data_IF_373922638367
#
_entry.id   IF_373922638367
#
_cell.length_a   1.000
_cell.length_b   1.000
_cell.length_c   1.000
_cell.angle_alpha   90.00
_cell.angle_beta   90.00
_cell.angle_gamma   90.00
#
_symmetry.space_group_name_H-M   'P 1'
#
loop_
_entity.id
_entity.type
_entity.pdbx_description
1 polymer ?
#
# COMPACT_ATOMS: atom_id res chain seq x y z
N UNK A 1 27.10 0.48 1.20
CA UNK A 1 26.02 -0.15 0.32
C UNK A 1 24.99 0.15 1.13
N UNK A 2 23.91 0.56 0.49
CA UNK A 2 22.54 1.38 0.86
C UNK A 2 21.90 -0.47 2.49
N UNK A 3 20.77 -0.33 2.88
CA UNK A 3 20.14 -1.30 3.07
C UNK A 3 19.16 -2.16 2.27
N UNK A 4 19.02 -1.61 1.01
CA UNK A 4 18.47 -2.17 0.20
C UNK A 4 19.36 -2.65 -0.66
N UNK A 5 20.29 -2.75 -1.13
CA UNK A 5 21.58 -3.03 -1.76
C UNK A 5 21.84 -4.70 -0.65
N UNK A 6 21.64 -4.46 0.92
CA UNK A 6 22.79 -5.50 1.21
C UNK A 6 21.35 -6.56 1.25
N UNK A 7 20.26 -6.33 1.55
CA UNK A 7 19.20 -7.12 1.31
C UNK A 7 18.50 -8.03 0.53
N UNK A 8 19.01 -6.96 -0.76
CA UNK A 8 19.12 -7.96 -2.16
C UNK A 8 20.54 -8.98 -2.22
N UNK A 9 21.39 -8.41 -1.99
CA UNK A 9 22.20 -9.13 -1.99
C UNK A 9 22.72 -10.75 -1.16
N UNK A 10 21.87 -10.49 -0.20
CA UNK A 10 21.34 -11.42 1.03
C UNK A 10 20.16 -12.41 0.28
N UNK A 11 18.93 -11.89 -0.20
CA UNK A 11 17.91 -12.67 -1.08
C UNK A 11 19.08 -13.67 -2.11
N UNK A 12 19.61 -13.06 -2.66
CA UNK A 12 20.62 -13.45 -3.94
C UNK A 12 21.28 -14.83 -3.14
N UNK A 13 22.09 -14.69 -2.22
CA UNK A 13 22.86 -15.42 -1.64
C UNK A 13 21.99 -16.89 -1.38
N UNK A 14 20.09 -16.37 -0.65
CA UNK A 14 20.24 -18.00 -0.74
C UNK A 14 19.81 -18.99 -1.29
N UNK A 15 19.88 -20.48 -0.92
CA UNK A 15 19.35 -21.57 -1.90
C UNK A 15 18.35 -21.70 -2.29
N UNK A 16 17.62 -21.78 -3.17
CA UNK A 16 16.17 -22.03 -3.69
C UNK A 16 15.34 -22.24 -3.01
N UNK A 17 15.45 -23.48 -2.23
CA UNK A 17 14.57 -23.34 -1.01
C UNK A 17 14.02 -22.59 -0.30
N UNK A 18 15.13 -22.06 0.25
CA UNK A 18 15.08 -19.87 0.85
C UNK A 18 14.97 -18.98 0.40
N UNK A 19 15.10 -19.04 -0.99
CA UNK A 19 14.25 -18.25 -1.60
C UNK A 19 13.05 -18.13 -2.27
N UNK A 20 12.74 -19.30 -2.44
CA UNK A 20 10.97 -19.88 -2.67
C UNK A 20 11.00 -19.07 -1.50
N UNK A 21 11.04 -19.65 0.03
CA UNK A 21 10.44 -19.20 1.42
C UNK A 21 10.40 -17.88 1.56
N UNK A 22 11.37 -17.39 1.15
CA UNK A 22 11.31 -15.39 0.83
C UNK A 22 10.43 -14.89 0.08
N UNK A 23 10.58 -15.29 -1.03
CA UNK A 23 9.22 -14.93 -2.06
C UNK A 23 8.01 -15.53 -1.49
N UNK A 24 7.18 -16.46 -0.44
CA UNK A 24 5.91 -16.80 -0.39
C UNK A 24 6.02 -15.61 0.63
N UNK A 25 6.79 -15.57 1.59
CA UNK A 25 6.42 -14.98 2.68
C UNK A 25 6.11 -12.94 2.46
N UNK A 26 7.28 -12.49 1.45
CA UNK A 26 7.05 -11.36 0.96
C UNK A 26 5.65 -10.86 -0.29
N UNK A 27 5.25 -12.16 -0.49
CA UNK A 27 3.92 -12.45 -1.28
C UNK A 27 2.55 -12.34 -0.28
N UNK A 28 3.03 -12.62 1.22
CA UNK A 28 2.24 -12.63 1.88
C UNK A 28 1.82 -11.43 2.65
N UNK A 29 2.79 -11.00 2.73
CA UNK A 29 3.01 -9.31 3.46
C UNK A 29 2.03 -8.60 2.46
N UNK A 30 1.94 -8.68 1.30
CA UNK A 30 1.49 -7.63 0.36
C UNK A 30 0.24 -7.90 0.39
N UNK A 31 -0.14 -8.96 0.46
CA UNK A 31 -1.79 -9.83 0.66
C UNK A 31 -2.83 -9.24 2.21
N UNK A 32 -1.85 -9.51 3.05
CA UNK A 32 -2.04 -9.40 4.23
C UNK A 32 -2.59 -8.04 4.85
N UNK A 33 -1.41 -7.40 3.76
CA UNK A 33 -2.14 -5.63 4.22
C UNK A 33 -2.73 -5.30 3.23
N UNK A 34 -3.66 -5.80 2.07
CA UNK A 34 -4.66 -5.68 1.13
C UNK A 34 -5.91 -5.52 1.75
N UNK A 35 -6.07 -6.75 2.36
CA UNK A 35 -7.35 -7.32 3.16
C UNK A 35 -7.48 -6.27 4.33
N UNK A 36 -6.31 -5.74 5.20
CA UNK A 36 -6.68 -4.88 6.38
C UNK A 36 -6.69 -3.65 5.72
N UNK A 37 -6.08 -3.41 5.06
CA UNK A 37 -6.78 -1.84 3.78
C UNK A 37 -8.16 -2.04 3.23
N UNK A 38 -8.21 -3.20 3.17
CA UNK A 38 -9.94 -3.40 2.53
C UNK A 38 -10.90 -3.37 3.57
N UNK A 39 -10.42 -3.73 4.56
CA UNK A 39 -11.16 -3.77 5.98
C UNK A 39 -11.35 -1.90 6.38
N UNK A 40 -10.32 -1.33 6.43
CA UNK A 40 -10.22 0.07 7.30
C UNK A 40 -11.00 0.93 5.97
N UNK A 41 -10.79 0.41 4.76
CA UNK A 41 -11.78 0.81 4.02
C UNK A 41 -13.18 1.01 4.20
N UNK A 42 -13.84 -0.07 4.48
CA UNK A 42 -14.78 -0.36 4.54
C UNK A 42 -15.89 -0.27 6.07
N UNK A 43 -14.70 -0.51 6.77
CA UNK A 43 -15.22 0.67 8.63
C UNK A 43 -15.25 2.40 8.06
N UNK A 44 -14.09 2.60 7.33
CA UNK A 44 -14.45 4.41 7.41
C UNK A 44 -15.95 4.51 5.93
N UNK A 45 -16.25 3.32 5.01
CA UNK A 45 -17.74 3.35 4.37
C UNK A 45 -18.77 3.75 5.20
N UNK A 46 -19.14 5.07 4.41
CA UNK A 46 -20.34 5.87 5.49
C UNK A 46 -20.02 6.22 7.04
N UNK A 47 -19.29 6.23 7.27
CA UNK A 47 -18.49 6.93 8.63
C UNK A 47 -18.69 8.41 8.90
N UNK A 48 -18.70 9.25 7.44
CA UNK A 48 -19.16 10.26 7.72
C UNK A 48 -20.44 10.61 7.57
N UNK A 49 -21.00 12.07 7.48
CA UNK A 49 -22.55 12.54 7.64
C UNK A 49 -22.27 12.88 6.21
N UNK A 50 -22.95 13.60 5.64
CA UNK A 50 -23.03 14.01 4.28
C UNK A 50 -22.67 15.62 4.32
N UNK A 51 -22.35 16.36 5.54
CA UNK A 51 -21.64 17.48 5.63
C UNK A 51 -19.98 17.03 5.77
N UNK A 52 -20.03 15.91 6.46
CA UNK A 52 -18.58 15.89 6.73
C UNK A 52 -17.59 15.22 5.84
N UNK A 53 -18.50 14.78 4.82
CA UNK A 53 -18.63 14.24 3.32
C UNK A 53 -17.86 15.55 2.33
N UNK A 54 -18.99 16.58 2.58
CA UNK A 54 -18.83 17.56 1.88
C UNK A 54 -17.76 18.79 2.17
N UNK A 55 -17.32 18.65 3.42
CA UNK A 55 -15.97 19.34 4.28
C UNK A 55 -14.57 18.61 3.56
N UNK A 56 -14.80 17.66 3.34
CA UNK A 56 -13.54 16.97 3.33
C UNK A 56 -13.18 16.92 2.13
N UNK A 57 -14.57 16.94 0.91
CA UNK A 57 -14.07 17.07 -0.54
C UNK A 57 -13.34 18.47 -0.74
N UNK A 58 -14.04 19.51 -0.40
CA UNK A 58 -13.48 20.45 -0.43
C UNK A 58 -12.43 20.95 -0.01
N UNK A 59 -11.77 20.07 1.26
CA UNK A 59 -10.65 19.84 1.49
C UNK A 59 -9.47 19.49 0.59
N UNK A 60 -10.20 18.43 0.02
CA UNK A 60 -9.29 17.73 -0.86
C UNK A 60 -8.77 18.29 -1.85
N UNK A 61 -10.43 19.46 -2.64
CA UNK A 61 -9.93 19.89 -3.65
C UNK A 61 -8.76 21.01 -3.62
N UNK A 62 -8.97 22.37 -2.06
CA UNK A 62 -8.00 22.70 -2.08
C UNK A 62 -6.30 22.83 -1.66
N UNK A 63 -6.64 21.32 -1.30
CA UNK A 63 -5.31 21.41 -0.93
C UNK A 63 -4.00 19.69 -1.43
N UNK A 64 -4.52 19.27 -2.08
CA UNK A 64 -4.76 17.77 -2.81
C UNK A 64 -4.16 18.28 -4.86
N UNK A 65 -3.19 18.27 -5.42
CA UNK A 65 -3.36 18.20 -6.57
C UNK A 65 -4.22 16.63 -7.18
N UNK A 66 -4.87 16.95 -8.11
CA UNK A 66 -5.21 16.02 -8.89
C UNK A 66 -4.40 15.09 -9.85
N UNK A 67 -4.33 13.60 -9.38
CA UNK A 67 -3.53 13.09 -10.23
C UNK A 67 -4.36 12.78 -11.29
N UNK A 68 -4.30 13.02 -12.94
CA UNK A 68 -5.23 12.86 -14.40
C UNK A 68 -4.08 11.33 -14.46
N UNK A 69 -4.74 10.56 -14.77
CA UNK A 69 -4.07 9.17 -15.22
C UNK A 69 -3.55 9.45 -16.41
N UNK A 70 -4.46 10.21 -17.67
CA UNK A 70 -4.14 10.29 -18.95
C UNK A 70 -2.98 11.69 -18.85
N UNK A 71 -2.32 11.76 -17.80
CA UNK A 71 -0.62 12.52 -17.80
C UNK A 71 0.19 11.23 -17.71
N UNK A 72 0.23 9.84 -17.41
CA UNK A 72 0.93 8.87 -17.58
C UNK A 72 1.08 8.52 -18.78
#
# INVERSE_FOLDING_TARGET
MSKLETVVEELKALSPTGFTVAADFIHQLKLSGAAERKSALDRAFGCLSSSEADEMERAITVNCERIDASQW
#
